data_IF_358656767101
#
_entry.id   IF_358656767101
#
_cell.length_a   1.000
_cell.length_b   1.000
_cell.length_c   1.000
_cell.angle_alpha   90.00
_cell.angle_beta   90.00
_cell.angle_gamma   90.00
#
_symmetry.space_group_name_H-M   'P 1'
#
loop_
_entity.id
_entity.type
_entity.pdbx_description
1 polymer ?
#
# COMPACT_ATOMS: atom_id res chain seq x y z
N UNK A 1 19.18 33.01 -8.79
CA UNK A 1 20.12 32.17 -8.84
C UNK A 1 19.71 30.51 -9.17
N UNK A 2 19.23 30.57 -10.37
CA UNK A 2 18.71 28.85 -10.63
C UNK A 2 19.78 27.65 -10.87
N UNK A 3 19.85 26.87 -9.90
CA UNK A 3 20.68 25.83 -10.51
C UNK A 3 19.98 24.91 -11.22
N UNK A 4 20.85 24.37 -12.30
CA UNK A 4 20.64 22.95 -13.39
C UNK A 4 20.27 21.96 -12.45
N UNK A 5 19.42 21.55 -13.03
CA UNK A 5 19.22 20.10 -13.09
C UNK A 5 19.85 19.37 -14.09
N UNK A 6 20.94 19.17 -13.54
CA UNK A 6 21.18 18.10 -15.03
C UNK A 6 21.05 16.75 -14.71
N UNK A 7 20.10 16.29 -15.81
CA UNK A 7 20.00 15.04 -16.01
C UNK A 7 20.99 14.25 -16.26
N UNK A 8 21.97 13.46 -14.98
CA UNK A 8 22.89 12.42 -15.20
C UNK A 8 22.26 11.74 -14.50
N UNK A 9 21.53 10.55 -15.27
CA UNK A 9 20.69 9.48 -13.98
C UNK A 9 19.71 8.68 -14.94
N UNK A 10 19.59 8.60 -16.13
CA UNK A 10 19.27 7.37 -17.05
C UNK A 10 20.13 6.54 -16.37
N UNK A 11 19.94 5.90 -14.90
CA UNK A 11 19.91 4.37 -14.75
C UNK A 11 19.08 3.81 -16.10
N UNK A 12 20.63 3.18 -17.02
CA UNK A 12 20.12 1.66 -17.81
C UNK A 12 19.39 0.66 -17.16
N UNK A 13 18.40 0.50 -17.57
CA UNK A 13 17.59 -0.48 -16.79
C UNK A 13 19.00 -2.00 -16.89
N UNK A 14 19.31 -2.55 -16.00
CA UNK A 14 20.33 -3.59 -15.54
C UNK A 14 18.93 -4.55 -16.08
N UNK A 15 19.03 -4.98 -17.46
CA UNK A 15 18.35 -6.43 -17.58
C UNK A 15 18.40 -7.49 -16.64
N UNK A 16 17.24 -7.73 -15.92
CA UNK A 16 17.77 -8.42 -14.74
C UNK A 16 17.36 -9.82 -15.03
N UNK A 17 18.28 -10.59 -14.93
CA UNK A 17 18.45 -12.16 -15.49
C UNK A 17 16.96 -12.80 -15.59
N UNK A 18 17.40 -13.57 -16.50
CA UNK A 18 15.70 -14.59 -16.30
C UNK A 18 15.37 -15.55 -15.21
N UNK A 19 16.50 -15.71 -15.08
CA UNK A 19 16.38 -16.83 -13.27
C UNK A 19 16.19 -15.99 -12.34
N UNK A 20 16.57 -14.45 -12.01
CA UNK A 20 15.78 -13.81 -11.01
C UNK A 20 14.27 -13.41 -11.09
N UNK A 21 14.07 -13.07 -12.27
CA UNK A 21 12.27 -12.90 -12.90
C UNK A 21 11.67 -13.93 -12.41
N UNK A 22 12.13 -14.77 -12.89
CA UNK A 22 11.80 -16.05 -12.57
C UNK A 22 11.13 -16.72 -11.03
N UNK A 23 12.43 -16.16 -10.19
CA UNK A 23 12.34 -16.11 -8.68
C UNK A 23 11.42 -15.38 -8.34
N UNK A 24 11.21 -14.19 -8.55
CA UNK A 24 10.32 -13.14 -7.93
C UNK A 24 8.77 -13.57 -8.67
N UNK A 25 8.96 -14.16 -9.48
CA UNK A 25 7.33 -14.59 -9.85
C UNK A 25 6.83 -16.09 -8.87
N UNK A 26 7.76 -16.96 -8.50
CA UNK A 26 7.72 -18.08 -7.97
C UNK A 26 7.84 -17.78 -6.44
N UNK A 27 8.58 -15.87 -6.03
CA UNK A 27 8.18 -15.72 -4.83
C UNK A 27 6.58 -15.28 -4.42
N UNK A 28 6.40 -14.32 -5.17
CA UNK A 28 5.01 -13.25 -5.50
C UNK A 28 4.10 -14.44 -5.52
N UNK A 29 3.79 -15.56 -6.55
CA UNK A 29 2.61 -16.53 -6.20
C UNK A 29 2.64 -17.25 -4.81
N UNK A 30 4.17 -17.85 -4.50
CA UNK A 30 4.04 -18.35 -2.96
C UNK A 30 3.28 -17.86 -1.94
N UNK A 31 3.94 -16.56 -1.55
CA UNK A 31 3.72 -15.53 -0.66
C UNK A 31 2.09 -15.34 -0.97
N UNK A 32 1.69 -14.43 -1.90
CA UNK A 32 0.54 -14.48 -2.37
C UNK A 32 -0.65 -15.37 -1.89
N UNK A 33 -0.42 -16.98 -2.45
CA UNK A 33 -0.99 -17.83 -2.29
C UNK A 33 -1.22 -18.04 -0.75
N UNK A 34 -0.45 -18.06 -0.01
CA UNK A 34 0.00 -18.30 1.37
C UNK A 34 -1.13 -16.68 1.98
N UNK A 35 -1.52 -15.78 2.16
CA UNK A 35 -2.01 -14.95 2.40
C UNK A 35 -2.96 -14.91 1.80
N UNK A 36 -3.71 -15.07 0.70
CA UNK A 36 -4.69 -15.78 0.66
C UNK A 36 -5.06 -16.84 1.64
N UNK A 37 -5.16 -18.08 1.82
CA UNK A 37 -4.66 -19.08 2.73
C UNK A 37 -5.56 -18.25 4.34
N UNK A 38 -4.71 -17.66 4.63
CA UNK A 38 -4.16 -17.28 5.38
C UNK A 38 -5.78 -16.12 5.99
N UNK A 39 -5.69 -15.18 5.15
CA UNK A 39 -7.20 -14.81 5.17
C UNK A 39 -8.26 -15.30 5.36
N UNK A 40 -8.44 -16.90 4.09
CA UNK A 40 -9.58 -17.63 4.44
C UNK A 40 -9.51 -18.28 5.85
N UNK A 41 -8.49 -18.64 6.56
CA UNK A 41 -9.01 -18.71 7.72
C UNK A 41 -9.19 -18.04 8.76
N UNK A 42 -8.56 -16.54 9.07
CA UNK A 42 -9.16 -15.63 9.89
C UNK A 42 -10.52 -15.32 9.43
N UNK A 43 -10.99 -15.33 8.45
CA UNK A 43 -12.46 -15.00 8.44
C UNK A 43 -13.49 -16.06 8.45
N UNK A 44 -13.07 -17.06 8.45
CA UNK A 44 -13.81 -18.54 8.50
C UNK A 44 -13.46 -18.75 10.05
N UNK A 45 -12.74 -18.25 11.06
CA UNK A 45 -12.54 -18.96 12.38
C UNK A 45 -12.28 -20.28 11.96
N UNK A 46 -11.60 -21.00 11.18
CA UNK A 46 -11.34 -22.30 10.70
C UNK A 46 -10.09 -22.68 11.08
N UNK A 47 -9.54 -23.51 12.08
CA UNK A 47 -8.37 -24.29 12.27
C UNK A 47 -7.71 -24.90 10.99
N UNK A 48 -6.93 -24.24 10.35
CA UNK A 48 -6.26 -24.48 8.78
C UNK A 48 -5.65 -25.92 8.98
N UNK A 49 -5.40 -26.80 8.20
CA UNK A 49 -4.56 -28.09 8.60
C UNK A 49 -3.11 -27.77 8.25
N UNK A 50 -2.43 -28.05 8.87
CA UNK A 50 -0.90 -27.78 9.73
C UNK A 50 -0.12 -27.13 8.60
N UNK A 51 0.36 -25.98 8.78
CA UNK A 51 1.59 -25.56 8.28
C UNK A 51 1.16 -24.94 6.90
N UNK A 52 0.52 -25.41 6.33
CA UNK A 52 0.68 -25.58 4.22
C UNK A 52 1.03 -23.68 4.16
N UNK A 53 0.13 -22.93 4.70
CA UNK A 53 0.40 -21.71 4.45
C UNK A 53 2.17 -20.57 4.89
N UNK A 54 2.66 -21.29 5.87
CA UNK A 54 3.93 -21.16 5.94
C UNK A 54 4.68 -21.78 5.36
N UNK A 55 4.87 -23.36 4.91
CA UNK A 55 5.30 -24.07 4.70
C UNK A 55 5.41 -23.16 2.92
N UNK A 56 4.90 -22.63 2.40
CA UNK A 56 4.78 -21.86 1.44
C UNK A 56 5.83 -20.37 1.59
N UNK A 57 5.65 -19.74 2.59
CA UNK A 57 6.18 -18.63 2.78
C UNK A 57 7.68 -19.27 3.30
N UNK A 58 7.67 -20.22 4.34
CA UNK A 58 9.37 -20.58 3.93
C UNK A 58 9.87 -20.75 2.94
N UNK A 59 9.29 -21.73 2.39
CA UNK A 59 10.21 -21.98 0.81
C UNK A 59 10.29 -20.54 -0.10
N UNK A 60 9.33 -19.30 -0.21
CA UNK A 60 9.84 -18.29 -0.70
C UNK A 60 10.93 -17.16 -0.09
N UNK A 61 10.86 -17.36 1.02
CA UNK A 61 11.85 -16.71 2.27
C UNK A 61 13.66 -17.13 1.57
N UNK A 62 13.59 -18.61 0.87
CA UNK A 62 15.27 -18.71 0.46
C UNK A 62 15.55 -17.79 -0.52
N UNK A 63 14.14 -17.17 -1.25
CA UNK A 63 14.67 -16.27 -2.44
C UNK A 63 14.86 -14.67 -2.10
N UNK A 64 14.37 -14.33 -0.71
CA UNK A 64 14.15 -12.91 -0.22
C UNK A 64 15.58 -12.00 -0.66
N UNK A 65 16.83 -12.75 -0.89
CA UNK A 65 18.30 -11.69 -0.69
C UNK A 65 17.67 -11.18 -2.34
N UNK A 66 17.48 -11.63 -3.02
CA UNK A 66 17.05 -11.39 -4.57
C UNK A 66 15.96 -10.67 -5.39
N UNK A 67 14.95 -10.95 -3.78
CA UNK A 67 13.47 -10.30 -4.56
C UNK A 67 13.51 -9.10 -3.56
N UNK A 68 13.59 -8.91 -2.66
CA UNK A 68 13.46 -7.98 -1.43
C UNK A 68 14.39 -6.75 -2.34
N UNK A 69 14.21 -6.19 -3.38
CA UNK A 69 15.47 -4.97 -3.64
C UNK A 69 14.46 -3.88 -3.76
N UNK A 70 15.17 -2.26 -4.19
CA UNK A 70 14.65 -1.36 -3.20
C UNK A 70 14.15 -0.86 -5.18
N UNK A 71 13.30 -1.68 -5.86
CA UNK A 71 12.33 -1.57 -6.92
C UNK A 71 11.00 -1.74 -6.75
N UNK A 72 9.87 -1.51 -7.94
CA UNK A 72 8.53 -1.68 -7.95
C UNK A 72 8.76 -3.27 -7.55
N UNK A 73 9.16 -4.42 -8.43
CA UNK A 73 8.94 -5.52 -8.28
C UNK A 73 9.38 -5.85 -6.33
N UNK A 74 10.30 -5.31 -6.00
CA UNK A 74 10.82 -5.92 -4.92
C UNK A 74 10.05 -4.78 -3.45
N UNK A 75 9.54 -4.00 -3.66
CA UNK A 75 8.67 -2.91 -2.90
C UNK A 75 7.24 -4.46 -2.73
N UNK A 76 6.28 -4.75 -3.89
CA UNK A 76 5.22 -5.73 -4.54
C UNK A 76 5.50 -6.88 -3.77
N UNK A 77 7.10 -7.39 -3.56
CA UNK A 77 7.39 -8.08 -2.83
C UNK A 77 7.40 -8.16 -1.28
N UNK A 78 7.70 -7.16 -0.83
CA UNK A 78 7.77 -6.80 0.22
C UNK A 78 6.41 -6.38 1.08
N UNK A 79 5.72 -5.88 0.23
CA UNK A 79 3.80 -5.56 0.78
C UNK A 79 3.03 -6.84 0.66
N UNK A 80 3.34 -7.82 -0.29
CA UNK A 80 2.83 -9.17 -0.36
C UNK A 80 3.47 -9.86 1.20
N UNK A 81 4.41 -9.78 1.33
CA UNK A 81 4.71 -10.37 2.73
C UNK A 81 4.62 -10.02 3.90
N UNK A 82 4.72 -8.53 3.87
CA UNK A 82 3.86 -7.79 4.78
C UNK A 82 2.66 -7.97 5.23
N UNK A 83 1.50 -7.96 3.90
CA UNK A 83 0.07 -8.29 4.15
C UNK A 83 -0.03 -9.73 4.70
N UNK A 84 0.60 -10.90 4.80
CA UNK A 84 0.72 -12.06 5.12
C UNK A 84 0.94 -11.96 6.36
N UNK A 85 2.11 -11.28 7.06
CA UNK A 85 2.80 -10.92 8.41
C UNK A 85 1.56 -10.26 9.36
N UNK A 86 0.90 -9.31 8.88
CA UNK A 86 -0.43 -8.53 9.43
C UNK A 86 -1.89 -9.90 9.48
N UNK A 87 -1.41 -11.36 9.14
CA UNK A 87 -2.67 -11.98 9.24
C UNK A 87 -2.32 -12.58 10.70
N UNK A 88 -0.58 -13.18 10.27
CA UNK A 88 0.18 -13.90 11.05
C UNK A 88 1.48 -13.10 12.04
N UNK A 89 1.01 -12.21 12.84
CA UNK A 89 2.04 -11.46 13.99
C UNK A 89 3.08 -12.28 14.85
N UNK A 90 3.13 -13.46 14.48
CA UNK A 90 4.35 -14.46 15.18
C UNK A 90 5.31 -14.41 13.98
N UNK A 91 5.17 -13.69 13.24
CA UNK A 91 6.13 -14.56 12.01
C UNK A 91 7.67 -13.37 11.78
N UNK A 92 7.20 -12.51 12.06
CA UNK A 92 8.21 -10.90 11.99
C UNK A 92 7.85 -10.07 12.93
N UNK A 93 8.68 -8.67 12.87
CA UNK A 93 8.21 -7.01 13.37
C UNK A 93 7.74 -6.58 12.31
N UNK A 94 6.03 -6.60 12.93
CA UNK A 94 4.90 -5.83 11.73
C UNK A 94 6.13 -4.60 11.52
N UNK A 95 6.19 -3.96 12.85
CA UNK A 95 6.80 -2.17 12.89
C UNK A 95 7.96 -2.11 11.93
N UNK A 96 9.12 -3.44 11.81
CA UNK A 96 10.06 -3.06 10.86
C UNK A 96 9.87 -3.13 9.12
N UNK A 97 8.82 -4.63 9.25
CA UNK A 97 8.34 -4.37 7.36
C UNK A 97 7.78 -3.11 6.86
N UNK A 98 6.44 -2.23 8.22
CA UNK A 98 5.84 -0.96 7.62
C UNK A 98 7.05 0.25 7.21
N UNK A 99 8.12 0.14 8.28
CA UNK A 99 9.15 1.14 8.71
C UNK A 99 9.89 1.14 6.83
N UNK A 100 10.74 -0.17 6.20
CA UNK A 100 10.97 -0.83 5.16
C UNK A 100 10.15 -0.70 3.81
N UNK A 101 8.44 -0.41 4.19
CA UNK A 101 8.17 -0.71 2.73
C UNK A 101 7.80 1.09 2.64
N UNK A 102 7.58 1.90 3.56
CA UNK A 102 7.17 3.68 3.69
C UNK A 102 9.03 4.20 3.08
N UNK A 103 9.82 3.62 3.77
CA UNK A 103 10.83 4.28 2.78
C UNK A 103 11.25 3.74 1.05
N UNK A 104 11.02 2.53 1.09
CA UNK A 104 10.78 2.22 -0.18
C UNK A 104 9.98 3.24 -0.87
N UNK A 105 8.61 3.55 -0.38
CA UNK A 105 7.46 4.22 -1.52
C UNK A 105 8.18 5.63 -1.36
N UNK A 106 9.02 6.21 -0.64
CA UNK A 106 9.43 7.14 -0.87
C UNK A 106 10.92 7.88 -1.96
N UNK A 107 11.97 6.67 -1.53
CA UNK A 107 13.03 6.72 -2.49
C UNK A 107 12.32 5.81 -3.96
N UNK A 108 11.36 5.37 -4.22
CA UNK A 108 10.74 5.13 -5.80
C UNK A 108 9.86 6.80 -6.01
N UNK A 109 9.52 7.82 -5.47
CA UNK A 109 9.06 8.79 -5.57
C UNK A 109 7.34 8.75 -5.65
N UNK A 110 6.93 7.04 -5.35
CA UNK A 110 5.16 6.85 -5.36
C UNK A 110 4.76 7.99 -4.22
N UNK A 111 5.05 8.37 -3.25
CA UNK A 111 4.60 9.35 -2.82
C UNK A 111 4.15 10.96 -3.22
N UNK A 112 4.80 10.85 -4.09
CA UNK A 112 4.10 12.12 -4.91
C UNK A 112 3.42 11.64 -6.45
N UNK A 113 2.59 12.41 -6.85
CA UNK A 113 1.93 12.50 -8.01
C UNK A 113 2.25 12.40 -9.28
N UNK A 114 2.34 11.48 -10.08
CA UNK A 114 3.15 11.89 -11.28
C UNK A 114 2.17 13.12 -12.33
N UNK A 115 2.94 14.32 -12.94
CA UNK A 115 2.24 14.96 -13.95
C UNK A 115 1.49 14.45 -14.70
N UNK A 116 0.60 14.95 -15.08
CA UNK A 116 -0.12 14.10 -16.70
C UNK A 116 0.70 14.31 -17.89
N UNK A 117 1.72 13.23 -17.87
CA UNK A 117 2.70 13.06 -19.06
C UNK A 117 2.28 11.95 -19.51
N UNK A 118 2.31 12.12 -21.11
CA UNK A 118 1.74 11.19 -22.09
C UNK A 118 2.74 9.91 -22.08
N UNK A 119 4.29 10.00 -21.62
CA UNK A 119 4.79 9.13 -21.47
C UNK A 119 4.91 7.97 -20.52
N UNK A 120 3.98 8.68 -19.51
CA UNK A 120 3.43 7.64 -18.82
C UNK A 120 2.37 6.76 -18.79
N UNK A 121 2.16 5.82 -18.71
CA UNK A 121 0.63 5.23 -19.16
C UNK A 121 -0.27 5.04 -18.53
N UNK A 122 -1.73 4.86 -18.39
CA UNK A 122 -2.12 5.13 -17.16
C UNK A 122 -1.93 3.35 -16.60
N UNK A 123 -1.86 2.76 -16.94
CA UNK A 123 -1.20 0.96 -15.89
C UNK A 123 0.09 1.85 -15.24
N UNK A 124 0.72 2.25 -15.78
CA UNK A 124 1.69 2.48 -14.98
C UNK A 124 1.53 3.79 -13.84
N UNK A 125 0.72 4.66 -13.94
CA UNK A 125 0.05 5.87 -13.07
C UNK A 125 -1.06 4.84 -12.15
N UNK A 126 -1.63 4.31 -12.15
CA UNK A 126 -2.47 3.33 -11.54
C UNK A 126 -1.68 2.07 -10.50
N UNK A 127 -0.76 1.50 -11.06
CA UNK A 127 0.50 0.63 -10.44
C UNK A 127 0.91 1.59 -9.45
N UNK A 128 1.36 2.64 -9.61
CA UNK A 128 2.72 3.57 -8.62
C UNK A 128 1.71 3.88 -7.62
N UNK A 129 0.00 4.79 -7.79
CA UNK A 129 -0.42 4.64 -6.65
C UNK A 129 -1.37 3.66 -5.54
N UNK A 130 -1.62 2.58 -6.73
CA UNK A 130 -2.00 1.10 -5.61
C UNK A 130 -0.79 0.75 -4.42
N UNK A 131 0.63 0.72 -5.08
CA UNK A 131 1.38 0.64 -4.10
C UNK A 131 1.98 1.81 -2.82
N UNK A 132 1.59 3.29 -3.54
CA UNK A 132 1.58 3.97 -2.34
C UNK A 132 0.81 3.40 -1.57
N UNK A 133 -0.87 3.98 -1.66
CA UNK A 133 -1.95 3.31 -1.10
C UNK A 133 -1.89 2.08 -0.02
N UNK A 134 -1.73 1.16 -0.52
CA UNK A 134 -1.36 -0.33 0.43
C UNK A 134 0.00 -0.28 1.02
N UNK A 135 1.13 0.91 0.86
CA UNK A 135 2.06 0.62 1.63
C UNK A 135 1.89 1.85 2.96
N UNK A 136 0.83 2.92 2.59
CA UNK A 136 0.41 3.81 3.59
C UNK A 136 -0.56 3.52 4.72
N UNK A 137 -1.61 2.88 3.89
CA UNK A 137 -2.85 2.23 4.94
C UNK A 137 -2.01 0.65 5.62
N UNK A 138 -1.35 0.42 5.05
CA UNK A 138 -0.60 -0.79 6.41
C UNK A 138 0.39 0.22 7.71
N UNK A 139 0.82 1.21 7.01
CA UNK A 139 1.89 2.10 7.85
C UNK A 139 0.59 2.46 9.07
N UNK A 140 -0.58 3.20 8.84
CA UNK A 140 -1.65 3.79 9.31
C UNK A 140 -1.83 2.92 10.44
N UNK A 141 -2.16 1.46 9.80
CA UNK A 141 -2.49 0.41 11.01
C UNK A 141 -1.71 0.07 11.96
N UNK A 142 -0.34 0.13 11.53
CA UNK A 142 0.36 -0.41 12.78
C UNK A 142 0.55 1.21 13.60
N UNK A 143 0.68 2.14 12.97
CA UNK A 143 0.93 3.50 13.84
C UNK A 143 -0.04 3.66 14.95
N UNK A 144 -1.12 3.42 14.69
CA UNK A 144 -2.65 4.01 15.44
C UNK A 144 -2.54 2.95 16.26
N UNK A 145 -2.03 1.45 16.37
CA UNK A 145 -2.12 0.88 17.04
C UNK A 145 -1.53 0.96 18.54
N UNK A 146 0.01 1.11 17.89
CA UNK A 146 1.54 1.76 18.59
C UNK A 146 1.53 2.86 19.21
N UNK A 147 0.37 3.66 18.84
CA UNK A 147 -0.09 5.25 19.30
C UNK A 147 1.65 6.02 18.53
N UNK A 148 2.10 5.42 17.92
CA UNK A 148 3.28 6.29 17.14
C UNK A 148 2.94 7.41 15.46
N UNK A 149 3.56 8.16 15.52
CA UNK A 149 3.69 8.98 14.21
C UNK A 149 3.32 8.42 12.75
N UNK A 150 3.01 8.51 11.82
CA UNK A 150 3.74 8.11 10.50
C UNK A 150 4.68 9.07 9.59
N UNK A 151 5.27 8.00 9.02
CA UNK A 151 7.07 8.76 8.19
C UNK A 151 6.17 9.53 7.06
N UNK A 152 4.92 9.62 6.30
CA UNK A 152 4.32 10.13 5.63
C UNK A 152 2.98 10.47 6.35
N UNK A 153 3.43 11.66 6.97
CA UNK A 153 1.41 12.27 7.62
C UNK A 153 0.75 12.59 6.65
N UNK A 154 -0.60 12.69 6.82
CA UNK A 154 -1.70 12.28 5.87
C UNK A 154 -1.82 14.01 5.10
N UNK A 155 -1.33 15.27 5.76
CA UNK A 155 -1.28 16.68 4.75
C UNK A 155 -0.47 16.60 4.07
N UNK A 156 0.55 15.57 3.66
CA UNK A 156 1.09 15.63 2.79
C UNK A 156 1.27 14.79 1.05
N UNK A 157 0.11 13.97 1.45
CA UNK A 157 -0.53 13.13 0.52
C UNK A 157 -1.02 14.30 -0.45
N UNK A 158 -1.00 13.81 -2.05
CA UNK A 158 -1.21 14.42 -3.07
C UNK A 158 -1.30 13.29 -4.24
N UNK A 159 -1.43 11.97 -3.74
CA UNK A 159 -1.51 10.90 -4.44
C UNK A 159 -3.09 10.72 -4.89
N UNK A 160 -3.73 10.73 -6.07
CA UNK A 160 -4.82 10.34 -5.85
C UNK A 160 -5.06 8.78 -5.48
N UNK A 161 -6.62 8.36 -5.77
CA UNK A 161 -6.94 6.96 -5.09
C UNK A 161 -6.73 6.48 -6.95
N UNK A 162 -6.13 4.53 -6.08
CA UNK A 162 -6.31 4.02 -7.79
C UNK A 162 -7.69 3.80 -8.10
N UNK A 163 -7.79 3.69 -9.36
CA UNK A 163 -8.99 3.29 -10.64
C UNK A 163 -9.54 2.14 -9.96
N UNK A 164 -10.94 2.06 -9.68
CA UNK A 164 -12.28 0.49 -9.14
C UNK A 164 -12.21 0.05 -10.53
N UNK A 165 -11.33 -0.19 -11.51
CA UNK A 165 -11.62 -0.98 -12.55
C UNK A 165 -10.71 -2.24 -12.29
N UNK A 166 -11.71 -3.85 -13.41
CA UNK A 166 -10.76 -4.08 -13.14
C UNK A 166 -9.32 -4.61 -14.02
N UNK A 167 -8.21 -4.88 -13.89
CA UNK A 167 -6.79 -4.69 -14.17
C UNK A 167 -6.68 -5.05 -15.69
N UNK A 168 -8.27 -6.10 -16.46
CA UNK A 168 -7.73 -6.06 -17.77
C UNK A 168 -8.25 -5.12 -18.73
N UNK A 169 -8.84 -3.99 -18.14
CA UNK A 169 -9.30 -2.74 -18.38
C UNK A 169 -8.40 -1.57 -18.51
N UNK A 170 -7.27 -1.69 -17.60
CA UNK A 170 -6.30 -0.48 -17.07
C UNK A 170 -4.86 -1.15 -18.15
N UNK A 171 -4.83 -0.57 -19.48
CA UNK A 171 -3.47 -0.91 -19.98
C UNK A 171 -2.32 0.08 -20.49
N UNK A 172 -1.40 0.16 -21.34
CA UNK A 172 -0.47 0.96 -21.69
C UNK A 172 -1.75 1.51 -22.74
N UNK A 173 -2.15 1.26 -23.39
CA UNK A 173 -2.32 2.19 -24.59
C UNK A 173 -3.95 2.82 -23.53
N UNK A 174 -4.17 2.34 -22.57
CA UNK A 174 -5.40 3.97 -21.96
C UNK A 174 -6.30 3.26 -21.29
N UNK A 175 -7.49 3.32 -21.13
CA UNK A 175 -8.28 2.70 -19.55
C UNK A 175 -9.73 2.87 -20.46
N UNK A 176 -9.94 1.36 -20.33
CA UNK A 176 -12.06 1.54 -20.72
C UNK A 176 -12.64 1.41 -19.97
N UNK A 177 -13.35 2.68 -19.51
CA UNK A 177 -14.10 3.53 -18.36
C UNK A 177 -15.66 2.47 -18.52
N UNK A 178 -16.11 1.64 -19.59
CA UNK A 178 -16.87 0.79 -19.57
C UNK A 178 -16.56 -0.57 -18.61
N UNK A 179 -15.42 -0.69 -18.30
CA UNK A 179 -15.44 -2.01 -18.11
C UNK A 179 -16.23 -2.21 -16.45
N UNK A 180 -15.47 -3.56 -15.66
CA UNK A 180 -16.07 -3.79 -15.04
C UNK A 180 -15.27 -3.13 -13.49
N UNK A 181 -16.26 -2.80 -12.79
CA UNK A 181 -15.77 -2.10 -11.08
C UNK A 181 -15.07 -3.30 -10.33
N UNK A 182 -13.94 -2.96 -10.10
CA UNK A 182 -13.20 -3.77 -8.86
C UNK A 182 -12.83 -2.83 -8.51
N UNK A 183 -12.42 -3.38 -7.10
CA UNK A 183 -11.23 -2.84 -6.11
C UNK A 183 -11.65 -1.99 -5.20
N UNK A 184 -12.78 -1.63 -5.25
CA UNK A 184 -13.83 -0.38 -4.38
C UNK A 184 -13.31 -0.99 -2.61
N UNK A 185 -13.24 -2.03 -2.15
CA UNK A 185 -12.75 -2.79 -1.11
C UNK A 185 -11.43 -1.57 -0.31
N UNK A 186 -10.67 -1.51 -1.67
CA UNK A 186 -9.28 -0.81 -1.04
C UNK A 186 -9.74 0.66 -1.27
N UNK A 187 -10.64 1.11 -2.25
CA UNK A 187 -10.61 2.53 -1.48
C UNK A 187 -11.58 2.61 -0.40
N UNK A 188 -12.68 1.77 0.23
CA UNK A 188 -13.16 1.66 1.55
C UNK A 188 -12.23 1.92 2.65
N UNK A 189 -11.30 0.77 2.51
CA UNK A 189 -9.93 0.52 3.77
C UNK A 189 -9.07 1.84 4.06
N UNK A 190 -8.77 2.48 2.52
CA UNK A 190 -7.93 3.70 2.41
C UNK A 190 -8.57 5.22 2.81
N UNK A 191 -10.07 4.78 2.74
CA UNK A 191 -10.48 6.39 3.61
C UNK A 191 -10.44 6.26 5.15
N UNK A 192 -10.77 4.51 5.48
CA UNK A 192 -11.20 4.29 7.10
C UNK A 192 -9.79 4.79 8.01
N UNK A 193 -8.76 4.54 6.97
CA UNK A 193 -7.11 4.98 7.23
C UNK A 193 -7.41 7.14 7.60
N UNK A 194 -7.68 6.64 6.56
CA UNK A 194 -7.30 8.44 6.43
C UNK A 194 -8.64 9.09 7.87
N UNK A 195 -9.75 8.60 8.34
CA UNK A 195 -10.06 8.74 9.41
C UNK A 195 -9.42 8.68 10.43
N UNK A 196 -8.68 6.99 10.41
CA UNK A 196 -8.08 6.82 11.71
C UNK A 196 -6.80 7.35 12.00
N UNK A 197 -5.68 8.02 11.15
CA UNK A 197 -4.56 8.75 10.96
C UNK A 197 -5.05 10.26 11.28
N UNK A 198 -6.27 10.80 11.24
CA UNK A 198 -6.56 12.28 11.55
C UNK A 198 -6.95 12.49 12.56
N UNK A 199 -7.88 11.42 13.46
CA UNK A 199 -8.19 11.67 14.72
C UNK A 199 -6.62 10.83 15.42
N UNK A 200 -5.95 9.80 15.36
CA UNK A 200 -4.58 9.97 15.97
C UNK A 200 -3.71 11.11 15.69
N UNK A 201 -3.55 11.89 14.92
CA UNK A 201 -2.63 12.82 14.38
C UNK A 201 -3.10 13.58 15.38
N UNK A 202 -4.05 14.55 15.64
CA UNK A 202 -4.68 15.52 16.42
C UNK A 202 -5.01 14.98 17.47
N UNK A 203 -4.97 13.90 18.26
CA UNK A 203 -5.51 14.06 19.49
C UNK A 203 -4.20 13.08 20.56
N UNK A 204 -3.42 12.25 19.73
CA UNK A 204 -2.17 11.74 20.56
C UNK A 204 -0.82 12.95 19.90
N UNK A 205 -0.61 13.11 18.60
CA UNK A 205 0.41 13.92 18.16
C UNK A 205 0.28 15.22 18.62
N UNK A 206 -1.14 15.91 18.60
CA UNK A 206 -0.98 17.64 18.93
C UNK A 206 -0.87 18.30 17.46
N UNK A 207 -1.05 17.44 16.11
CA UNK A 207 -1.16 18.30 15.02
C UNK A 207 -2.59 18.92 15.04
N UNK A 208 -1.78 20.22 14.32
CA UNK A 208 -3.05 21.08 14.47
C UNK A 208 -4.39 21.13 13.60
N UNK A 209 -5.48 20.66 14.44
CA UNK A 209 -7.19 21.16 13.86
C UNK A 209 -6.85 21.72 12.82
N UNK A 210 -8.21 21.45 11.54
CA UNK A 210 -8.18 21.95 10.38
C UNK A 210 -8.47 23.33 10.77
N UNK A 211 -7.86 24.77 9.90
CA UNK A 211 -8.06 25.73 9.71
C UNK A 211 -9.64 26.03 9.94
N UNK A 212 -10.40 26.98 10.79
CA UNK A 212 -11.31 27.88 10.79
C UNK A 212 -12.29 26.46 11.90
N UNK A 213 -12.20 25.20 12.18
CA UNK A 213 -13.13 24.78 13.24
C UNK A 213 -12.16 25.17 14.82
N UNK A 214 -12.97 24.80 15.70
CA UNK A 214 -13.24 24.52 16.96
C UNK A 214 -12.57 23.04 17.30
N UNK A 215 -12.27 22.69 18.55
CA UNK A 215 -12.35 21.08 19.31
C UNK A 215 -13.26 20.30 18.44
N UNK A 216 -14.74 20.79 19.06
CA UNK A 216 -15.90 20.74 19.11
C UNK A 216 -16.49 19.84 17.89
N UNK A 217 -15.98 21.18 16.67
CA UNK A 217 -16.53 21.09 15.10
C UNK A 217 -15.84 19.88 14.87
N UNK A 218 -14.62 19.59 14.59
CA UNK A 218 -13.82 18.88 14.85
C UNK A 218 -14.25 17.32 15.22
N UNK A 219 -14.64 17.26 16.55
CA UNK A 219 -14.68 16.23 16.77
C UNK A 219 -15.97 15.36 15.79
N UNK A 220 -16.86 16.59 15.94
CA UNK A 220 -18.14 16.09 15.20
C UNK A 220 -18.17 15.79 13.63
N UNK A 221 -16.94 16.53 12.91
CA UNK A 221 -16.58 16.16 11.62
C UNK A 221 -15.95 14.84 11.54
N UNK A 222 -15.45 14.21 12.43
CA UNK A 222 -14.74 13.13 12.36
C UNK A 222 -16.46 12.12 13.05
N UNK A 223 -16.51 12.33 13.63
CA UNK A 223 -17.83 11.41 13.95
C UNK A 223 -18.88 11.70 12.48
N UNK A 224 -19.17 12.81 11.89
CA UNK A 224 -20.22 12.41 10.34
C UNK A 224 -19.07 11.83 9.57
N UNK A 225 -17.90 12.15 9.15
CA UNK A 225 -17.13 11.24 8.50
C UNK A 225 -17.10 9.58 8.66
N UNK A 226 -16.71 9.35 9.82
CA UNK A 226 -17.10 7.73 9.81
C UNK A 226 -18.63 7.27 10.08
N UNK A 227 -19.85 8.03 9.89
CA UNK A 227 -20.94 8.04 9.71
C UNK A 227 -20.96 7.83 8.19
N UNK A 228 -20.50 8.54 7.15
CA UNK A 228 -20.32 8.85 5.95
C UNK A 228 -19.71 7.60 5.44
N UNK A 229 -18.47 7.20 5.47
CA UNK A 229 -17.57 6.17 5.79
C UNK A 229 -18.60 4.84 5.86
N UNK A 230 -19.21 4.51 6.64
CA UNK A 230 -20.23 3.41 6.97
C UNK A 230 -21.31 3.18 6.12
N UNK A 231 -21.86 4.25 5.39
CA UNK A 231 -22.79 4.27 5.20
C UNK A 231 -22.70 3.56 3.59
N UNK A 232 -20.93 4.14 2.80
CA UNK A 232 -20.66 3.80 1.69
C UNK A 232 -20.60 2.28 1.85
N UNK A 233 -20.24 1.40 2.69
CA UNK A 233 -19.82 -0.15 2.87
C UNK A 233 -21.26 -0.65 2.68
N UNK A 234 -22.21 -0.57 2.57
CA UNK A 234 -23.72 -0.75 2.49
C UNK A 234 -24.32 -0.20 1.75
N UNK A 235 -23.69 0.90 1.00
CA UNK A 235 -24.62 1.41 -0.76
C UNK A 235 -24.31 0.02 -2.22
#
# INVERSE_FOLDING_TARGET
MGIPFSESGAGRGRDVPASVRSRRHCYMDQVGAAAVIGRRAAFHAVAIPDDADFQLVRHAMQWIPEVATNDVPGLQAILLLTQYIFLNPRMADLWLLTGLISQAVIDLGLHQELPNDARVSAYQRDMRRRLFWCAWEMEVGVCCIFLRPTSLPIRNIEVAFPLELDDTVITQSGVDRGGRVSKFTQRIICRFRLIEAEIVSVLWHGDPIPKGMTMQQWEQHCVDAMSQWRQEIYA
#
